data_IF_393822268014
#
_entry.id   IF_393822268014
#
_cell.length_a   1.000
_cell.length_b   1.000
_cell.length_c   1.000
_cell.angle_alpha   90.00
_cell.angle_beta   90.00
_cell.angle_gamma   90.00
#
_symmetry.space_group_name_H-M   'P 1'
#
loop_
_entity.id
_entity.type
_entity.pdbx_description
1 polymer ?
#
# COMPACT_ATOMS: atom_id res chain seq x y z
N UNK A 1 -9.76 8.90 -11.72
CA UNK A 1 -9.04 9.37 -9.96
C UNK A 1 -8.74 10.53 -10.23
N UNK A 2 -8.69 11.61 -9.26
CA UNK A 2 -8.51 13.07 -9.58
C UNK A 2 -7.57 13.06 -8.57
N UNK A 3 -7.24 12.38 -7.57
CA UNK A 3 -6.08 13.15 -6.82
C UNK A 3 -5.73 11.89 -6.22
N UNK A 4 -4.78 11.67 -5.72
CA UNK A 4 -3.66 11.05 -4.65
C UNK A 4 -3.24 11.59 -3.47
N UNK A 5 -3.42 11.00 -2.49
CA UNK A 5 -2.36 11.00 -0.70
C UNK A 5 -1.40 10.02 -1.23
N UNK A 6 -0.09 10.32 -0.69
CA UNK A 6 1.04 9.53 -0.44
C UNK A 6 1.27 9.45 1.45
N UNK A 7 1.26 8.75 1.70
CA UNK A 7 2.08 8.60 2.88
C UNK A 7 3.22 7.75 3.12
N UNK A 8 4.17 9.06 3.51
CA UNK A 8 5.31 7.82 3.67
C UNK A 8 5.30 8.14 5.64
N UNK A 9 5.95 6.70 6.19
CA UNK A 9 6.14 6.92 7.17
C UNK A 9 7.10 6.33 7.60
N UNK A 10 8.40 6.34 7.05
CA UNK A 10 9.86 6.76 7.35
C UNK A 10 9.75 8.11 8.19
N UNK A 11 9.53 8.87 8.67
CA UNK A 11 9.68 9.98 9.70
C UNK A 11 10.04 9.28 10.87
N UNK A 12 11.18 8.76 11.20
CA UNK A 12 11.66 8.09 12.45
C UNK A 12 11.13 8.86 13.70
N UNK A 13 10.41 8.34 14.48
CA UNK A 13 10.54 8.74 15.82
C UNK A 13 10.06 8.17 17.05
N UNK A 14 9.76 8.38 18.22
CA UNK A 14 8.08 8.46 18.83
C UNK A 14 7.06 9.42 18.66
N UNK A 15 7.60 10.56 17.48
CA UNK A 15 6.40 11.40 16.99
C UNK A 15 5.71 10.85 15.94
N UNK A 16 6.09 10.00 15.27
CA UNK A 16 5.14 9.52 14.68
C UNK A 16 3.66 8.45 15.23
N UNK A 17 4.34 7.93 16.25
CA UNK A 17 3.15 6.93 17.12
C UNK A 17 2.04 8.12 17.48
N UNK A 18 2.52 9.11 18.22
CA UNK A 18 1.60 9.98 18.73
C UNK A 18 0.37 10.72 17.73
N UNK A 19 0.77 10.86 16.49
CA UNK A 19 -0.11 11.23 15.77
C UNK A 19 -0.66 10.59 14.95
N UNK A 20 -0.72 9.18 14.82
CA UNK A 20 -1.12 8.02 14.15
C UNK A 20 -2.82 8.11 13.90
N UNK A 21 -3.44 7.98 15.28
CA UNK A 21 -4.83 8.69 15.25
C UNK A 21 -4.91 9.91 14.60
N UNK A 22 -4.53 11.24 14.92
CA UNK A 22 -4.27 12.69 13.92
C UNK A 22 -4.45 11.88 12.37
N UNK A 23 -4.04 11.10 11.87
CA UNK A 23 -3.86 10.83 10.65
C UNK A 23 -5.64 10.34 10.17
N UNK A 24 -6.32 9.41 11.09
CA UNK A 24 -7.47 8.45 10.65
C UNK A 24 -8.43 9.82 10.08
N UNK A 25 -8.88 11.10 11.24
CA UNK A 25 -9.43 11.93 11.18
C UNK A 25 -8.97 12.83 10.27
N UNK A 26 -7.83 12.91 10.09
CA UNK A 26 -7.74 14.02 8.65
C UNK A 26 -7.93 13.54 7.47
N UNK A 27 -7.67 12.48 7.36
CA UNK A 27 -8.66 11.77 6.08
C UNK A 27 -10.13 11.58 5.98
N UNK A 28 -10.35 11.63 7.04
CA UNK A 28 -12.09 11.84 6.73
C UNK A 28 -12.46 12.94 7.08
N UNK A 29 -11.76 14.03 7.71
CA UNK A 29 -12.06 15.71 7.63
C UNK A 29 -12.04 15.90 5.86
N UNK A 30 -11.06 15.45 5.47
CA UNK A 30 -11.02 15.35 3.93
C UNK A 30 -12.09 15.12 2.87
N UNK A 31 -12.25 13.82 3.11
CA UNK A 31 -13.47 12.84 2.67
C UNK A 31 -14.74 13.83 2.59
N UNK A 32 -15.13 14.29 3.80
CA UNK A 32 -16.45 15.00 4.20
C UNK A 32 -16.26 16.83 3.54
N UNK A 33 -15.63 17.17 3.30
CA UNK A 33 -15.08 18.28 2.98
C UNK A 33 -14.83 18.48 1.13
N UNK A 34 -14.23 17.51 0.73
CA UNK A 34 -13.86 17.42 -0.42
C UNK A 34 -14.31 16.59 -1.54
N UNK A 35 -14.61 15.27 -1.09
CA UNK A 35 -15.76 14.54 -1.80
C UNK A 35 -16.61 14.66 -2.38
N UNK A 36 -17.40 14.34 -3.74
CA UNK A 36 -18.70 14.73 -4.26
C UNK A 36 -19.61 13.98 -3.49
N UNK A 37 -20.12 13.90 -3.37
CA UNK A 37 -21.76 13.24 -3.23
C UNK A 37 -22.91 12.65 -4.51
N UNK A 38 -23.23 12.17 -4.29
CA UNK A 38 -24.53 11.18 -5.07
C UNK A 38 -25.54 12.30 -5.05
N UNK A 39 -26.69 12.46 -5.30
CA UNK A 39 -27.88 12.88 -5.49
C UNK A 39 -28.21 12.66 -4.19
N UNK A 40 -28.37 11.03 -3.75
CA UNK A 40 -28.87 11.04 -1.97
C UNK A 40 -27.91 11.23 -0.98
N UNK A 41 -27.28 12.17 -1.16
CA UNK A 41 -25.76 12.77 0.05
C UNK A 41 -24.57 11.86 0.04
N UNK A 42 -25.03 10.46 -0.69
CA UNK A 42 -23.70 9.43 -0.02
C UNK A 42 -22.15 10.23 -0.40
N UNK A 43 -21.81 9.72 -0.79
CA UNK A 43 -19.87 10.03 -0.83
C UNK A 43 -19.79 9.02 -2.19
N UNK A 44 -19.20 9.01 -3.76
CA UNK A 44 -19.38 8.30 -4.29
C UNK A 44 -17.73 7.92 -4.24
N UNK A 45 -17.92 6.64 -4.38
CA UNK A 45 -16.70 6.14 -4.54
C UNK A 45 -15.27 6.04 -5.07
N UNK A 46 -14.33 5.64 -4.59
CA UNK A 46 -12.93 5.60 -5.66
C UNK A 46 -12.30 7.15 -6.10
N UNK A 47 -13.06 8.21 -5.46
CA UNK A 47 -12.41 9.83 -5.94
C UNK A 47 -10.77 10.27 -5.13
N UNK A 48 -10.49 9.44 -3.87
CA UNK A 48 -9.25 9.69 -4.36
C UNK A 48 -8.26 8.21 -3.37
N UNK A 49 -6.96 8.27 -4.46
CA UNK A 49 -6.33 7.23 -3.83
C UNK A 49 -5.57 7.49 -3.09
N UNK A 50 -5.23 6.80 -1.80
CA UNK A 50 -4.50 6.77 -0.39
C UNK A 50 -3.72 5.82 -0.65
N UNK A 51 -2.34 6.06 -0.81
CA UNK A 51 -1.59 5.06 -1.28
C UNK A 51 0.12 5.22 0.60
N UNK A 52 -0.42 4.02 1.25
CA UNK A 52 0.63 4.29 2.70
C UNK A 52 1.78 3.22 2.20
N UNK A 53 2.81 3.96 2.10
CA UNK A 53 4.20 2.96 2.11
C UNK A 53 5.18 2.34 3.31
N UNK A 54 5.93 1.69 3.63
CA UNK A 54 6.16 1.26 4.52
C UNK A 54 5.10 0.54 5.69
N UNK A 55 4.08 0.28 5.20
CA UNK A 55 3.04 0.06 6.68
C UNK A 55 3.36 -0.73 7.16
N UNK A 56 4.49 -1.75 7.22
CA UNK A 56 4.37 -2.31 8.93
C UNK A 56 5.51 -1.50 9.99
N UNK A 57 5.57 -0.17 9.89
CA UNK A 57 5.97 0.58 10.91
C UNK A 57 5.05 1.53 11.68
N UNK A 58 3.27 1.45 10.81
CA UNK A 58 2.70 2.00 11.58
C UNK A 58 1.73 1.00 11.96
N UNK A 59 1.57 -0.12 11.30
CA UNK A 59 0.60 -1.19 12.11
C UNK A 59 1.24 -2.39 12.32
N UNK A 60 2.72 -2.86 12.80
CA UNK A 60 3.74 -3.59 13.65
C UNK A 60 2.61 -4.01 14.56
N UNK A 61 2.33 -5.87 14.83
CA UNK A 61 1.65 -6.21 15.53
C UNK A 61 2.28 -6.00 16.67
N UNK A 62 3.60 -5.74 17.08
CA UNK A 62 4.01 -5.53 18.56
C UNK A 62 4.01 -4.80 19.21
N UNK A 63 3.57 -3.27 18.48
CA UNK A 63 4.06 -1.70 19.03
C UNK A 63 3.09 -0.89 19.03
N UNK A 64 1.71 -1.95 18.10
CA UNK A 64 0.58 -0.99 17.87
C UNK A 64 -0.49 -0.72 19.36
N UNK A 65 -0.53 0.60 19.39
CA UNK A 65 -2.10 1.18 20.75
C UNK A 65 -2.92 0.53 20.12
N UNK A 66 -3.87 0.17 21.34
CA UNK A 66 -5.43 -0.52 20.70
C UNK A 66 -6.31 0.72 20.51
N UNK A 67 -5.85 1.57 20.98
CA UNK A 67 -7.33 2.94 20.44
C UNK A 67 -6.79 3.27 18.51
N UNK A 68 -5.23 3.25 18.51
CA UNK A 68 -5.20 4.22 17.12
C UNK A 68 -5.34 2.60 16.36
N UNK A 69 -5.13 1.39 16.56
CA UNK A 69 -5.33 0.26 15.96
C UNK A 69 -7.36 0.00 15.42
N UNK A 70 -7.94 0.55 16.16
CA UNK A 70 -9.43 0.32 16.14
C UNK A 70 -9.97 1.22 15.14
N UNK A 71 -9.49 2.74 15.08
CA UNK A 71 -9.59 3.75 14.24
C UNK A 71 -9.30 3.22 12.94
N UNK A 72 -7.92 2.66 12.45
CA UNK A 72 -7.34 2.34 11.08
C UNK A 72 -8.36 0.96 10.88
N UNK A 73 -8.61 0.25 11.54
CA UNK A 73 -9.62 -1.02 11.15
C UNK A 73 -10.85 -0.56 10.80
N UNK A 74 -11.39 0.42 11.61
CA UNK A 74 -13.02 0.72 10.92
C UNK A 74 -12.55 2.11 9.75
N UNK A 75 -11.40 2.18 9.67
CA UNK A 75 -11.74 3.22 8.54
C UNK A 75 -11.16 2.48 7.29
N UNK A 76 -9.80 1.22 6.99
CA UNK A 76 -10.19 0.36 6.14
C UNK A 76 -11.27 -0.22 5.85
N UNK A 77 -12.20 -1.02 6.80
CA UNK A 77 -13.54 -1.40 6.63
C UNK A 77 -13.93 -0.47 5.96
N UNK A 78 -14.64 0.91 6.19
CA UNK A 78 -15.59 1.64 5.22
C UNK A 78 -15.26 2.39 4.42
N UNK A 79 -13.20 2.38 4.43
CA UNK A 79 -12.71 3.46 3.35
C UNK A 79 -13.71 3.70 1.73
N UNK A 80 -14.53 2.61 1.59
CA UNK A 80 -15.11 2.82 0.13
C UNK A 80 -16.64 3.92 0.39
N UNK A 81 -16.85 4.04 1.80
CA UNK A 81 -17.80 5.01 1.82
C UNK A 81 -17.62 6.45 2.33
N UNK A 82 -16.48 6.77 2.14
CA UNK A 82 -15.23 8.07 2.38
C UNK A 82 -14.50 8.11 1.13
N UNK A 83 -15.13 7.25 -0.09
CA UNK A 83 -14.61 7.51 -1.44
C UNK A 83 -13.16 7.43 -1.37
N UNK A 84 -12.51 6.40 -0.95
CA UNK A 84 -10.94 6.20 -0.92
C UNK A 84 -10.74 4.73 -1.62
N UNK A 85 -9.95 4.90 -2.52
CA UNK A 85 -9.32 3.56 -3.05
C UNK A 85 -7.79 3.53 -1.95
N UNK A 86 -7.59 2.23 -1.53
CA UNK A 86 -6.19 2.30 -0.87
C UNK A 86 -5.12 1.49 -1.56
N UNK A 87 -4.28 1.45 -0.99
CA UNK A 87 -2.74 0.31 -1.56
C UNK A 87 -1.99 0.81 -0.50
N UNK A 88 -1.35 -0.38 -0.06
CA UNK A 88 -0.63 -0.55 1.42
C UNK A 88 0.28 -1.31 0.56
N UNK A 89 1.49 -0.33 0.81
CA UNK A 89 2.93 -1.23 0.35
C UNK A 89 3.47 -1.78 1.48
N UNK A 90 4.51 -3.04 1.47
CA UNK A 90 4.79 -3.39 2.54
C UNK A 90 5.87 -4.87 2.09
N UNK A 91 6.86 -4.70 2.99
CA UNK A 91 8.18 -5.79 1.90
C UNK A 91 7.71 -7.70 2.11
N UNK A 92 6.60 -7.83 3.50
CA UNK A 92 6.30 -8.61 3.61
C UNK A 92 4.88 -8.77 3.92
N UNK A 93 3.74 -9.59 3.92
CA UNK A 93 2.66 -9.60 4.85
C UNK A 93 2.40 -9.79 6.05
N UNK A 94 3.47 -10.90 6.69
CA UNK A 94 3.17 -11.30 7.64
C UNK A 94 4.14 -10.04 8.70
N UNK A 95 4.14 -8.91 8.13
CA UNK A 95 4.98 -7.79 9.03
C UNK A 95 3.71 -6.72 9.28
N UNK A 96 2.55 -7.10 8.78
CA UNK A 96 0.79 -6.27 8.79
C UNK A 96 0.72 -7.30 9.97
N UNK A 97 -0.36 -6.21 10.97
CA UNK A 97 -1.65 -6.85 11.93
C UNK A 97 -2.56 -7.85 11.29
N UNK A 98 -2.89 -9.10 11.66
CA UNK A 98 -3.70 -9.58 10.97
C UNK A 98 -4.96 -9.08 11.16
N UNK A 99 -5.15 -8.43 11.54
CA UNK A 99 -7.20 -7.61 11.48
C UNK A 99 -6.92 -7.20 10.24
N UNK A 100 -5.65 -5.95 10.37
CA UNK A 100 -5.92 -5.37 8.70
C UNK A 100 -5.86 -6.41 7.89
N UNK A 101 -5.07 -7.56 7.72
CA UNK A 101 -5.07 -8.46 6.42
C UNK A 101 -6.38 -9.13 6.27
N UNK A 102 -7.02 -9.17 7.35
CA UNK A 102 -8.81 -9.74 6.92
C UNK A 102 -9.29 -9.06 6.20
N UNK A 103 -8.93 -7.18 6.41
CA UNK A 103 -9.86 -6.44 5.42
C UNK A 103 -9.05 -6.15 4.03
N UNK A 104 -8.10 -6.67 3.72
CA UNK A 104 -7.39 -7.01 2.47
C UNK A 104 -8.17 -7.79 1.44
N UNK A 105 -8.48 -7.17 0.14
CA UNK A 105 -9.12 -7.65 -0.80
C UNK A 105 -8.34 -8.47 -1.60
N UNK A 106 -7.48 -7.41 -1.93
CA UNK A 106 -5.85 -8.28 -3.38
C UNK A 106 -5.15 -8.17 -2.38
N UNK A 107 -3.83 -8.60 -3.34
CA UNK A 107 -2.47 -8.89 -2.98
C UNK A 107 -2.04 -8.65 -4.46
N UNK A 108 -1.28 -7.94 -4.41
CA UNK A 108 -0.14 -8.20 -5.87
C UNK A 108 1.54 -8.19 -5.28
N UNK A 109 1.89 -9.40 -5.43
CA UNK A 109 3.34 -9.82 -5.34
C UNK A 109 4.51 -9.14 -6.38
N UNK A 110 5.23 -8.65 -6.28
CA UNK A 110 6.00 -7.93 -7.48
C UNK A 110 7.27 -9.07 -6.73
N UNK A 111 7.72 -9.77 -8.45
CA UNK A 111 9.56 -10.36 -7.85
C UNK A 111 9.96 -10.17 -9.40
N UNK A 112 11.48 -9.73 -9.04
CA UNK A 112 12.50 -9.84 -9.96
C UNK A 112 12.19 -10.89 -10.93
N UNK A 113 12.24 -11.06 -11.72
CA UNK A 113 12.69 -11.76 -13.27
C UNK A 113 13.72 -12.81 -12.97
N UNK A 114 15.01 -11.77 -13.12
CA UNK A 114 16.29 -12.39 -13.12
C UNK A 114 16.63 -13.20 -12.19
N UNK A 115 15.89 -13.55 -11.20
CA UNK A 115 16.17 -13.84 -9.47
C UNK A 115 15.69 -15.58 -9.53
N UNK A 116 15.06 -15.30 -10.88
CA UNK A 116 14.45 -17.13 -11.01
C UNK A 116 15.73 -17.95 -12.38
N UNK A 117 16.40 -18.29 -11.12
CA UNK A 117 17.64 -19.38 -11.77
C UNK A 117 18.08 -18.46 -12.86
N UNK A 118 19.12 -19.61 -13.88
CA UNK A 118 19.55 -19.75 -15.27
C UNK A 118 18.89 -18.72 -15.95
N UNK A 119 17.03 -19.49 -16.33
CA UNK A 119 16.25 -19.04 -17.29
C UNK A 119 15.61 -17.96 -16.90
N UNK A 120 15.61 -17.07 -16.01
CA UNK A 120 15.27 -15.71 -15.56
C UNK A 120 16.12 -14.63 -15.66
N UNK A 121 17.59 -15.15 -15.57
CA UNK A 121 18.54 -14.15 -15.69
C UNK A 121 18.49 -14.04 -17.48
N UNK A 122 18.49 -15.37 -18.49
CA UNK A 122 18.25 -15.30 -19.29
C UNK A 122 17.59 -14.68 -20.81
N UNK A 123 16.06 -14.43 -19.83
CA UNK A 123 14.78 -13.75 -20.27
C UNK A 123 14.73 -12.18 -19.71
N UNK A 124 15.37 -11.80 -18.55
CA UNK A 124 15.47 -10.42 -18.00
C UNK A 124 17.11 -9.79 -18.83
N UNK A 125 17.78 -10.54 -19.17
CA UNK A 125 18.78 -9.62 -20.00
C UNK A 125 18.79 -8.62 -20.93
N UNK A 126 17.67 -8.80 -22.13
CA UNK A 126 17.45 -7.94 -22.99
C UNK A 126 16.56 -6.69 -22.43
N UNK A 127 16.52 -6.65 -21.11
CA UNK A 127 15.36 -5.79 -20.67
C UNK A 127 16.67 -4.77 -18.90
N UNK A 128 18.05 -5.02 -19.21
CA UNK A 128 18.91 -4.69 -18.05
C UNK A 128 18.81 -5.10 -16.69
N UNK A 129 17.76 -6.65 -17.02
CA UNK A 129 17.66 -6.98 -15.74
C UNK A 129 16.46 -6.67 -14.78
N UNK A 130 15.46 -5.21 -15.27
CA UNK A 130 14.87 -4.62 -15.05
C UNK A 130 13.62 -5.06 -15.05
N UNK A 131 13.50 -6.58 -15.22
CA UNK A 131 12.06 -7.00 -15.62
C UNK A 131 11.45 -7.87 -14.55
N UNK A 132 10.38 -7.81 -13.90
CA UNK A 132 9.50 -8.18 -13.00
C UNK A 132 8.16 -8.95 -13.41
N UNK A 133 7.86 -9.43 -12.75
CA UNK A 133 6.45 -10.16 -12.50
C UNK A 133 5.84 -9.66 -11.20
N UNK A 134 4.11 -9.07 -12.18
CA UNK A 134 3.27 -8.81 -11.03
C UNK A 134 2.00 -9.65 -10.98
N UNK A 135 1.79 -10.95 -9.74
CA UNK A 135 0.96 -11.49 -9.72
C UNK A 135 -0.06 -11.20 -8.57
N UNK A 136 -1.34 -11.07 -9.12
CA UNK A 136 -2.47 -10.45 -8.73
C UNK A 136 -3.18 -11.57 -8.12
N UNK A 137 -3.73 -11.86 -7.01
CA UNK A 137 -4.46 -12.40 -5.96
C UNK A 137 -5.17 -11.99 -4.89
N UNK A 138 -6.49 -12.54 -5.04
CA UNK A 138 -7.21 -12.10 -3.46
C UNK A 138 -6.91 -12.99 -2.44
N UNK A 139 -6.94 -12.55 -1.62
CA UNK A 139 -6.81 -12.64 0.07
C UNK A 139 -8.27 -13.43 0.54
N UNK A 140 -9.22 -13.52 0.22
CA UNK A 140 -10.25 -14.76 0.62
C UNK A 140 -10.22 -15.91 0.37
N UNK A 141 -9.56 -15.96 -0.55
CA UNK A 141 -9.66 -17.60 -1.04
C UNK A 141 -8.57 -18.14 -0.23
N UNK A 142 -8.80 -19.66 1.11
CA UNK A 142 -7.64 -20.52 1.41
C UNK A 142 -7.19 -21.22 -0.24
N UNK A 143 -7.30 -21.77 -0.80
CA UNK A 143 -6.46 -22.30 -1.86
C UNK A 143 -5.63 -21.35 -2.85
N UNK A 144 -4.58 -21.69 -3.22
CA UNK A 144 -3.68 -20.88 -3.55
C UNK A 144 -3.38 -20.87 -5.22
N UNK A 145 -4.33 -21.72 -5.59
CA UNK A 145 -4.36 -22.00 -7.19
C UNK A 145 -5.63 -20.82 -7.59
N UNK A 146 -6.90 -21.27 -6.99
CA UNK A 146 -7.88 -20.32 -6.98
C UNK A 146 -8.09 -18.70 -6.33
N UNK A 147 -7.27 -18.40 -5.56
CA UNK A 147 -7.06 -17.06 -5.20
C UNK A 147 -6.08 -16.00 -6.57
N UNK A 148 -5.91 -17.37 -7.24
CA UNK A 148 -4.91 -16.20 -8.75
C UNK A 148 -5.79 -15.91 -9.44
N UNK A 149 -5.74 -13.97 -9.61
CA UNK A 149 -6.45 -13.29 -10.54
C UNK A 149 -5.61 -13.11 -11.94
N UNK A 150 -4.81 -13.54 -11.48
CA UNK A 150 -3.48 -13.18 -12.91
C UNK A 150 -1.91 -12.63 -12.69
N UNK A 151 -1.47 -12.67 -13.67
CA UNK A 151 0.26 -12.24 -13.31
C UNK A 151 0.29 -11.36 -14.99
N UNK A 152 1.01 -9.95 -14.69
CA UNK A 152 1.11 -9.61 -15.92
C UNK A 152 2.58 -9.19 -15.50
N UNK A 153 3.61 -8.53 -16.69
CA UNK A 153 5.08 -8.36 -16.91
C UNK A 153 5.09 -7.05 -16.84
N UNK A 154 6.24 -6.21 -15.44
CA UNK A 154 6.05 -5.31 -15.72
C UNK A 154 7.87 -5.10 -15.61
N UNK A 155 7.87 -4.11 -16.98
CA UNK A 155 9.01 -3.08 -17.13
C UNK A 155 9.56 -2.60 -15.95
N UNK A 156 10.71 -2.10 -15.32
CA UNK A 156 11.60 -1.14 -14.77
C UNK A 156 12.26 -0.16 -15.75
N UNK A 157 11.78 0.67 -16.15
CA UNK A 157 12.82 1.85 -17.43
C UNK A 157 14.11 2.19 -15.95
N UNK A 158 14.87 2.43 -17.01
CA UNK A 158 16.25 3.02 -16.46
C UNK A 158 15.64 4.12 -15.65
N UNK A 159 14.93 5.58 -16.27
CA UNK A 159 14.24 6.53 -15.92
C UNK A 159 13.87 6.45 -14.01
N UNK A 160 12.74 5.21 -14.10
CA UNK A 160 11.94 5.18 -12.88
C UNK A 160 13.42 4.84 -12.00
N UNK A 161 13.89 3.91 -12.34
CA UNK A 161 15.46 3.33 -10.90
C UNK A 161 15.90 4.64 -10.47
N UNK A 162 16.30 5.56 -11.52
CA UNK A 162 17.09 6.56 -11.20
C UNK A 162 16.52 7.37 -10.32
N UNK A 163 15.21 8.01 -10.31
CA UNK A 163 14.46 8.45 -9.13
C UNK A 163 13.86 7.92 -7.83
N UNK A 164 14.43 6.50 -7.61
CA UNK A 164 14.66 5.83 -6.18
C UNK A 164 16.05 5.95 -5.98
N UNK A 165 16.56 6.51 -4.86
CA UNK A 165 17.46 6.55 -4.19
C UNK A 165 17.58 5.81 -2.70
N UNK A 166 17.68 4.34 -2.82
CA UNK A 166 17.38 4.02 -1.65
C UNK A 166 18.76 3.89 -0.25
N UNK A 167 19.48 5.48 -1.00
CA UNK A 167 20.89 5.21 -0.05
C UNK A 167 20.41 7.08 0.28
N UNK A 168 19.70 7.64 -0.17
CA UNK A 168 19.52 8.96 0.26
C UNK A 168 18.61 8.82 1.66
N UNK A 169 19.64 9.25 2.60
CA UNK A 169 19.91 9.20 4.29
C UNK A 169 18.94 10.71 4.56
N UNK A 170 17.60 10.07 5.01
CA UNK A 170 16.34 11.24 5.04
C UNK A 170 17.29 12.34 5.90
N UNK A 171 17.37 13.97 5.54
CA UNK A 171 17.97 14.52 6.05
C UNK A 171 17.69 14.76 7.57
N UNK A 172 18.30 14.69 8.44
CA UNK A 172 18.31 14.71 10.25
C UNK A 172 18.01 16.12 10.23
N UNK A 173 18.29 17.02 9.32
CA UNK A 173 18.12 18.58 9.35
C UNK A 173 17.24 19.55 9.18
N UNK A 174 16.03 18.33 8.76
CA UNK A 174 15.05 19.87 8.21
C UNK A 174 13.73 19.51 8.78
#
# INVERSE_FOLDING_TARGET
MKNSIYLKTSLGGKAAADNVYSYVYGLLNYALQFHKRNYRGQIIENQTLLVIDEVNEIFNPRSWNKKDRQAWINFFTEHRKYGFKIILIVQADIMIDKQIRSVLQEQVLHRNVSRFKKLGKIIAFPFGGNLFVAIRSTYETKNKKDARLGAFLVFGSDYYVQLYDSYALSDPLI
#
